data_IF_041153568864
#
_entry.id   IF_041153568864
#
_cell.length_a   1.000
_cell.length_b   1.000
_cell.length_c   1.000
_cell.angle_alpha   90.00
_cell.angle_beta   90.00
_cell.angle_gamma   90.00
#
_symmetry.space_group_name_H-M   'P 1'
#
loop_
_entity.id
_entity.type
_entity.pdbx_description
1 polymer ?
#
# COMPACT_ATOMS: atom_id res chain seq x y z
N UNK A 1 -20.22 -9.12 -24.02
CA UNK A 1 -18.75 -8.60 -23.78
C UNK A 1 -19.60 -8.15 -22.12
N UNK A 2 -19.15 -9.23 -21.22
CA UNK A 2 -19.52 -9.16 -20.14
C UNK A 2 -18.47 -7.73 -19.13
N UNK A 3 -19.25 -6.71 -18.85
CA UNK A 3 -18.48 -6.03 -17.76
C UNK A 3 -18.18 -6.68 -16.74
N UNK A 4 -16.62 -7.13 -16.57
CA UNK A 4 -16.24 -7.07 -15.34
C UNK A 4 -16.25 -6.35 -14.14
N UNK A 5 -17.04 -6.22 -13.00
CA UNK A 5 -16.88 -5.10 -12.24
C UNK A 5 -15.95 -5.40 -11.54
N UNK A 6 -14.57 -5.32 -11.52
CA UNK A 6 -13.53 -5.46 -10.51
C UNK A 6 -14.15 -4.95 -9.02
N UNK A 7 -14.03 -5.99 -8.53
CA UNK A 7 -14.42 -6.09 -6.81
C UNK A 7 -13.17 -5.46 -6.24
N UNK A 8 -13.16 -3.86 -6.17
CA UNK A 8 -11.94 -3.27 -5.28
C UNK A 8 -11.62 -4.11 -4.13
N UNK A 9 -10.47 -4.52 -3.74
CA UNK A 9 -9.77 -4.95 -2.48
C UNK A 9 -10.10 -3.57 -1.72
N UNK A 10 -11.14 -3.15 -1.15
CA UNK A 10 -10.91 -2.62 0.27
C UNK A 10 -10.63 -3.13 1.19
N UNK A 11 -9.75 -3.44 1.74
CA UNK A 11 -9.10 -3.38 2.75
C UNK A 11 -9.62 -3.10 4.37
N UNK A 12 -11.02 -3.91 4.43
CA UNK A 12 -11.67 -3.61 5.38
C UNK A 12 -10.97 -3.50 6.61
N UNK A 13 -11.06 -2.16 7.62
CA UNK A 13 -10.21 -1.99 8.92
C UNK A 13 -10.61 -2.52 9.45
N UNK A 14 -10.36 -3.95 10.16
CA UNK A 14 -10.62 -4.38 11.43
C UNK A 14 -10.26 -3.62 12.77
N UNK A 15 -10.52 -2.88 13.33
CA UNK A 15 -10.66 -2.13 14.83
C UNK A 15 -10.26 -3.10 15.63
N UNK A 16 -9.12 -3.24 16.48
CA UNK A 16 -8.74 -3.84 17.74
C UNK A 16 -7.19 -3.63 18.39
N UNK A 17 -7.70 -2.90 19.11
CA UNK A 17 -6.77 -1.89 20.37
C UNK A 17 -5.77 -1.98 21.60
N UNK A 18 -4.90 -1.42 21.44
CA UNK A 18 -3.81 -1.56 22.55
C UNK A 18 -2.56 -2.61 22.89
N UNK A 19 -1.44 -2.15 22.77
CA UNK A 19 -0.54 -2.53 23.63
C UNK A 19 1.14 -2.10 22.71
N UNK A 20 1.32 -1.13 24.04
CA UNK A 20 2.68 -0.53 24.60
C UNK A 20 3.64 -0.32 23.52
N UNK A 21 4.36 0.66 23.07
CA UNK A 21 6.26 0.83 23.09
C UNK A 21 7.06 0.21 22.90
N UNK A 22 7.71 0.71 21.47
CA UNK A 22 9.11 1.07 22.03
C UNK A 22 9.69 1.73 19.94
N UNK A 23 10.72 2.92 20.98
CA UNK A 23 11.34 3.54 20.04
C UNK A 23 11.80 2.33 19.23
N UNK A 24 12.45 2.62 17.87
CA UNK A 24 13.94 3.22 17.08
C UNK A 24 14.15 2.76 15.64
N UNK A 25 14.60 3.86 14.81
CA UNK A 25 15.27 3.55 13.95
C UNK A 25 15.01 5.01 12.53
N UNK A 26 15.98 5.51 12.83
CA UNK A 26 16.24 6.67 11.99
C UNK A 26 17.03 6.08 10.32
N UNK A 27 15.88 6.15 8.97
CA UNK A 27 17.77 5.68 7.98
C UNK A 27 17.32 7.23 7.34
N UNK A 28 18.91 7.95 7.98
CA UNK A 28 19.17 8.96 6.81
C UNK A 28 19.50 8.39 5.44
N UNK A 29 18.45 9.03 4.49
CA UNK A 29 18.35 9.04 3.07
C UNK A 29 18.49 10.38 2.44
N UNK A 30 18.90 10.76 1.62
CA UNK A 30 19.21 12.11 1.35
C UNK A 30 18.10 12.65 0.31
N UNK A 31 17.16 13.94 1.21
CA UNK A 31 16.09 14.64 1.03
C UNK A 31 16.89 15.72 0.07
N UNK A 32 16.47 15.65 -0.80
CA UNK A 32 16.77 16.83 -1.49
C UNK A 32 15.75 17.88 -0.57
N UNK A 33 16.88 19.27 -0.38
CA UNK A 33 16.35 20.39 0.68
C UNK A 33 15.16 21.11 -0.15
N UNK A 34 13.98 20.32 0.76
CA UNK A 34 12.60 21.14 0.45
C UNK A 34 12.87 22.23 1.41
N UNK A 35 12.44 23.79 1.02
CA UNK A 35 12.26 24.89 2.21
C UNK A 35 11.31 24.83 2.62
N UNK A 36 11.60 24.90 4.37
CA UNK A 36 11.15 24.94 5.39
C UNK A 36 10.14 25.72 5.80
N UNK A 37 8.69 25.13 6.60
CA UNK A 37 6.91 25.66 6.12
C UNK A 37 7.21 26.91 7.32
N UNK A 38 6.59 27.61 7.10
CA UNK A 38 5.94 28.51 7.84
C UNK A 38 5.21 27.74 8.94
N UNK A 39 6.11 27.83 10.15
CA UNK A 39 4.36 27.11 11.30
C UNK A 39 4.29 28.21 11.96
N UNK A 40 2.56 28.55 11.64
CA UNK A 40 1.82 28.94 12.57
C UNK A 40 2.18 28.88 14.22
N UNK A 41 2.40 29.73 15.18
CA UNK A 41 2.77 28.92 16.22
C UNK A 41 1.82 28.55 17.38
N UNK A 42 0.85 28.69 17.42
CA UNK A 42 -0.15 27.98 18.15
C UNK A 42 -1.11 26.89 17.88
N UNK A 43 -1.46 26.42 16.62
CA UNK A 43 -1.83 25.00 16.44
C UNK A 43 -1.01 23.99 16.87
N UNK A 44 -1.38 22.83 17.78
CA UNK A 44 -1.03 21.90 17.84
C UNK A 44 -1.98 20.47 17.32
N UNK A 45 -0.86 19.87 16.55
CA UNK A 45 -1.13 18.64 15.53
C UNK A 45 -1.33 17.55 16.93
N UNK A 46 -2.36 17.21 16.56
CA UNK A 46 -2.66 15.18 17.42
C UNK A 46 -1.22 14.95 17.47
N UNK A 47 -1.47 13.57 18.29
CA UNK A 47 -0.53 13.04 18.90
C UNK A 47 -0.37 12.36 17.90
N UNK A 48 1.39 11.70 17.83
CA UNK A 48 1.86 11.13 16.60
C UNK A 48 2.02 11.50 15.19
N UNK A 49 1.25 12.87 15.04
CA UNK A 49 1.71 13.64 13.74
C UNK A 49 2.82 14.69 13.95
N UNK A 50 4.08 15.10 13.04
CA UNK A 50 4.67 16.27 12.86
C UNK A 50 3.93 16.81 11.41
N UNK A 51 4.46 17.85 11.51
CA UNK A 51 4.39 18.49 10.28
C UNK A 51 5.55 17.93 9.21
N UNK A 52 6.41 17.37 9.08
CA UNK A 52 7.55 16.95 8.36
C UNK A 52 7.00 15.64 7.95
N UNK A 53 6.40 14.57 8.96
CA UNK A 53 5.78 13.37 8.95
C UNK A 53 4.71 13.36 8.06
N UNK A 54 3.52 13.88 7.97
CA UNK A 54 2.53 14.45 7.08
C UNK A 54 3.12 14.94 5.83
N UNK A 55 3.73 16.26 5.76
CA UNK A 55 4.77 16.44 4.49
C UNK A 55 4.99 15.19 3.78
N UNK A 56 6.31 14.34 4.43
CA UNK A 56 6.36 13.05 3.75
C UNK A 56 5.50 11.82 3.28
N UNK A 57 4.55 11.65 4.04
CA UNK A 57 3.52 10.67 3.91
C UNK A 57 2.83 11.23 3.03
N UNK A 58 2.28 12.53 2.36
CA UNK A 58 1.94 13.23 1.78
C UNK A 58 2.22 12.71 0.21
N UNK A 59 3.74 12.87 0.02
CA UNK A 59 4.97 12.90 -0.90
C UNK A 59 4.55 11.26 -1.53
N UNK A 60 4.53 9.98 -0.39
CA UNK A 60 4.26 9.24 -0.88
C UNK A 60 3.22 8.25 -1.08
N UNK A 61 1.76 9.08 -0.56
CA UNK A 61 0.83 8.78 -0.77
C UNK A 61 0.29 9.07 -2.48
N UNK A 62 1.18 10.40 -2.99
CA UNK A 62 1.20 10.89 -4.57
C UNK A 62 1.59 9.44 -5.14
N UNK A 63 3.22 9.09 -4.73
CA UNK A 63 3.80 8.42 -5.37
C UNK A 63 2.75 6.85 -5.78
N UNK A 64 2.24 5.91 -4.53
CA UNK A 64 1.88 4.92 -4.45
C UNK A 64 0.61 4.87 -5.39
N UNK A 65 -0.55 6.28 -5.52
CA UNK A 65 -1.23 6.32 -6.41
C UNK A 65 -0.96 6.37 -7.58
N UNK A 66 0.30 7.39 -8.27
CA UNK A 66 0.81 7.27 -9.27
C UNK A 66 1.85 5.55 -9.92
N UNK A 67 2.31 5.13 -9.21
CA UNK A 67 2.41 3.62 -9.26
C UNK A 67 2.17 2.69 -9.72
N UNK A 68 0.64 2.68 -8.87
CA UNK A 68 -0.35 1.30 -8.82
C UNK A 68 -1.45 2.07 -10.07
N UNK A 69 -1.88 3.20 -9.79
CA UNK A 69 -3.39 3.59 -10.70
C UNK A 69 -2.30 4.29 -11.65
N UNK A 70 -1.85 4.37 -12.75
CA UNK A 70 -1.78 5.19 -13.46
C UNK A 70 -2.64 5.88 -14.50
N UNK A 71 -3.23 6.75 -15.26
CA UNK A 71 -3.54 7.33 -16.41
C UNK A 71 -4.02 6.18 -17.91
N UNK A 72 -2.83 5.70 -18.02
CA UNK A 72 -2.41 5.28 -19.28
C UNK A 72 -3.03 3.68 -18.92
N UNK A 73 -3.62 3.11 -18.08
CA UNK A 73 -4.42 1.70 -17.30
C UNK A 73 -5.82 2.04 -17.20
N UNK A 74 -6.52 1.69 -17.97
CA UNK A 74 -8.01 2.02 -18.46
C UNK A 74 -8.68 1.90 -16.86
N UNK A 75 -9.69 2.85 -16.69
CA UNK A 75 -10.33 2.49 -15.36
C UNK A 75 -10.20 3.77 -14.62
N UNK A 76 -8.48 3.81 -14.40
CA UNK A 76 -7.86 4.48 -13.71
C UNK A 76 -7.55 6.46 -13.62
N UNK A 77 -7.37 6.84 -12.74
CA UNK A 77 -7.47 8.32 -12.75
C UNK A 77 -6.87 9.21 -11.20
N UNK A 78 -6.06 9.38 -11.37
CA UNK A 78 -5.34 10.18 -10.12
C UNK A 78 -5.01 11.57 -10.00
N UNK A 79 -5.83 12.50 -9.45
CA UNK A 79 -5.83 14.22 -9.57
C UNK A 79 -4.37 14.86 -9.87
N UNK A 80 -3.21 14.00 -9.10
CA UNK A 80 -1.84 14.65 -9.09
C UNK A 80 -1.26 14.23 -10.40
N UNK A 81 -1.45 13.58 -10.96
CA UNK A 81 -0.62 13.15 -12.71
C UNK A 81 -0.77 13.96 -13.62
N UNK A 82 -1.45 14.57 -13.63
CA UNK A 82 -1.39 15.71 -15.11
C UNK A 82 -0.62 17.07 -14.13
N UNK A 83 -0.22 16.67 -12.85
CA UNK A 83 0.97 17.86 -12.50
C UNK A 83 2.00 16.72 -12.01
N UNK A 84 2.65 16.23 -12.65
CA UNK A 84 3.85 15.82 -12.37
C UNK A 84 4.88 16.91 -12.97
N UNK A 85 6.22 17.25 -12.04
CA UNK A 85 6.92 18.33 -12.41
C UNK A 85 6.57 19.36 -12.33
N UNK A 86 5.50 19.60 -11.64
CA UNK A 86 4.75 20.71 -11.29
C UNK A 86 4.61 21.15 -9.49
N UNK A 87 4.83 22.45 -9.15
CA UNK A 87 4.28 22.42 -8.01
C UNK A 87 3.06 22.43 -7.51
N UNK A 88 2.56 21.81 -6.11
CA UNK A 88 1.49 21.89 -5.63
C UNK A 88 1.69 22.28 -4.27
N UNK A 89 0.80 23.30 -4.12
CA UNK A 89 0.85 23.80 -2.66
C UNK A 89 -0.28 23.47 -1.76
N UNK A 90 0.43 22.92 -0.54
CA UNK A 90 -0.56 22.12 0.70
C UNK A 90 -0.60 22.96 1.69
N UNK A 91 -1.96 22.40 2.27
CA UNK A 91 -2.30 22.94 3.56
C UNK A 91 -2.84 22.30 4.60
N UNK A 92 -1.95 21.92 5.44
CA UNK A 92 -2.32 21.21 6.55
C UNK A 92 -3.90 21.72 8.02
N UNK A 93 -4.42 20.51 7.43
CA UNK A 93 -6.15 21.29 8.11
C UNK A 93 -6.43 19.82 9.44
N UNK A 94 -6.63 21.01 10.30
CA UNK A 94 -7.47 19.95 11.67
C UNK A 94 -8.86 20.59 12.39
N UNK A 95 -9.78 19.60 11.79
CA UNK A 95 -11.45 20.17 11.63
C UNK A 95 -11.86 19.63 13.32
N UNK A 96 -12.77 20.46 13.68
CA UNK A 96 -13.43 20.75 15.04
C UNK A 96 -14.03 19.51 15.45
N UNK A 97 -14.65 18.90 14.18
CA UNK A 97 -15.33 17.48 14.01
C UNK A 97 -14.50 16.30 14.20
N UNK A 98 -13.28 16.30 13.60
CA UNK A 98 -12.04 14.98 13.62
C UNK A 98 -10.86 15.57 14.32
N UNK A 99 -10.69 16.21 15.73
CA UNK A 99 -9.74 16.61 16.15
C UNK A 99 -8.21 16.26 16.02
N UNK A 100 -8.36 14.64 15.73
CA UNK A 100 -7.71 13.71 16.24
C UNK A 100 -7.25 13.21 14.78
N UNK A 101 -7.50 13.53 13.74
CA UNK A 101 -7.55 13.37 12.25
C UNK A 101 -6.79 14.77 11.60
N UNK A 102 -5.51 14.70 11.01
CA UNK A 102 -5.15 15.74 10.08
C UNK A 102 -5.25 15.52 9.00
N UNK A 103 -5.89 16.59 8.16
CA UNK A 103 -5.70 16.45 6.60
C UNK A 103 -5.01 17.70 5.75
N UNK A 104 -4.86 16.79 4.53
CA UNK A 104 -4.28 17.86 3.40
C UNK A 104 -5.64 18.70 2.53
N UNK A 105 -5.86 19.32 2.81
CA UNK A 105 -6.02 19.99 1.17
C UNK A 105 -4.80 20.95 0.28
N UNK A 106 -5.12 20.81 -0.90
CA UNK A 106 -4.36 21.12 -1.72
C UNK A 106 -4.97 22.12 -2.88
N UNK A 107 -4.30 22.87 -3.60
CA UNK A 107 -4.84 23.76 -4.88
C UNK A 107 -4.69 23.04 -6.08
N UNK A 108 -5.17 21.93 -5.67
CA UNK A 108 -5.13 21.10 -7.25
C UNK A 108 -5.82 19.56 -6.54
N UNK A 109 -7.31 19.15 -7.61
CA UNK A 109 -8.25 18.80 -6.89
C UNK A 109 -8.86 18.51 -6.15
N UNK A 110 -10.02 18.65 -5.62
CA UNK A 110 -11.13 18.41 -5.04
C UNK A 110 -10.88 16.95 -4.03
N UNK A 111 -11.46 17.38 -2.43
CA UNK A 111 -11.17 16.48 -1.79
C UNK A 111 -10.11 16.68 -0.44
N UNK A 112 -10.23 15.89 0.29
CA UNK A 112 -8.88 16.25 1.78
C UNK A 112 -8.57 15.14 1.57
N UNK A 113 -6.99 14.50 1.64
CA UNK A 113 -6.05 13.71 1.89
C UNK A 113 -5.98 13.57 3.93
N UNK A 114 -6.71 11.91 3.89
CA UNK A 114 -6.71 11.83 5.13
C UNK A 114 -5.59 11.28 5.83
N UNK A 115 -5.11 11.18 7.12
CA UNK A 115 -3.75 10.82 7.90
C UNK A 115 -4.16 10.31 8.99
N UNK A 116 -3.76 8.79 8.84
CA UNK A 116 -3.85 8.41 9.94
C UNK A 116 -2.58 7.85 10.46
N UNK A 117 -1.95 7.91 11.79
CA UNK A 117 -1.13 7.19 12.65
C UNK A 117 -1.46 5.77 13.27
N UNK A 118 -0.21 5.00 12.84
CA UNK A 118 -0.60 3.55 13.19
C UNK A 118 1.19 2.88 14.04
N UNK A 119 1.49 2.64 15.07
CA UNK A 119 2.54 2.27 15.43
C UNK A 119 4.03 3.21 14.83
N UNK A 120 3.63 4.73 15.26
CA UNK A 120 5.10 5.44 14.56
C UNK A 120 4.95 5.69 13.39
N UNK A 121 4.32 5.78 12.35
CA UNK A 121 4.22 5.44 10.62
C UNK A 121 2.68 6.35 10.65
N UNK A 122 3.29 7.50 9.96
CA UNK A 122 2.15 8.34 9.26
C UNK A 122 1.96 8.17 8.03
N UNK A 123 0.44 7.64 7.47
CA UNK A 123 0.39 7.66 6.12
C UNK A 123 -1.22 8.39 5.59
N UNK A 124 -1.14 8.55 4.36
CA UNK A 124 -2.02 8.39 3.20
C UNK A 124 -3.41 7.43 3.63
N UNK A 125 -4.45 7.56 4.40
CA UNK A 125 -5.60 7.02 4.16
C UNK A 125 -6.40 6.69 3.06
N UNK A 126 -6.40 7.99 2.05
CA UNK A 126 -7.14 8.21 1.03
C UNK A 126 -7.87 9.63 0.89
N UNK A 127 -8.67 9.81 -0.17
CA UNK A 127 -8.99 11.44 -0.50
C UNK A 127 -10.49 10.92 0.00
N UNK A 128 -10.89 11.87 1.25
CA UNK A 128 -12.38 12.25 1.51
C UNK A 128 -13.06 13.16 0.57
N UNK A 129 -13.80 13.06 0.26
CA UNK A 129 -14.77 14.11 -0.69
C UNK A 129 -16.30 14.16 0.26
N UNK A 130 -17.05 15.38 -0.27
CA UNK A 130 -18.17 15.52 0.70
C UNK A 130 -19.02 14.56 0.14
N UNK A 131 -19.45 14.27 1.45
CA UNK A 131 -20.61 13.11 1.88
C UNK A 131 -20.35 12.01 2.27
N UNK A 132 -18.53 11.53 2.43
CA UNK A 132 -18.05 10.19 2.77
C UNK A 132 -17.85 10.63 4.42
N UNK A 133 -17.79 9.10 4.78
CA UNK A 133 -17.90 9.27 6.67
C UNK A 133 -16.94 10.10 7.31
N UNK A 134 -15.29 9.69 6.42
CA UNK A 134 -14.19 10.69 6.82
C UNK A 134 -14.27 12.08 5.93
N UNK A 135 -15.08 12.61 5.60
CA UNK A 135 -15.60 14.07 5.61
C UNK A 135 -15.81 14.85 6.95
N UNK A 136 -15.41 15.89 7.19
CA UNK A 136 -15.67 17.03 8.26
C UNK A 136 -17.06 17.07 7.99
N UNK A 137 -18.05 17.17 9.29
CA UNK A 137 -19.29 17.34 9.46
C UNK A 137 -19.15 18.68 9.35
N UNK A 138 -18.09 19.74 10.09
CA UNK A 138 -18.51 21.34 10.10
C UNK A 138 -17.22 21.89 9.06
N UNK A 139 -17.63 22.72 8.39
CA UNK A 139 -16.47 23.82 8.15
C UNK A 139 -14.89 24.41 8.59
N UNK A 140 -15.54 24.39 9.98
CA UNK A 140 -14.47 24.90 10.86
C UNK A 140 -13.08 24.51 11.62
N UNK A 141 -12.08 24.66 10.60
CA UNK A 141 -10.65 24.00 10.90
C UNK A 141 -10.03 25.13 11.21
N UNK A 142 -8.32 24.51 12.01
CA UNK A 142 -6.98 25.42 12.31
C UNK A 142 -6.35 25.01 11.41
N UNK A 143 -5.56 25.88 10.73
CA UNK A 143 -4.51 25.51 9.75
C UNK A 143 -3.36 25.16 10.67
N UNK A 144 -2.83 24.21 10.85
CA UNK A 144 -2.00 23.79 11.45
C UNK A 144 -0.07 23.56 10.69
N UNK A 145 -0.26 24.05 9.27
CA UNK A 145 1.24 24.51 8.83
C UNK A 145 0.72 25.05 7.19
N UNK A 146 1.80 24.76 6.18
CA UNK A 146 1.64 25.15 4.83
C UNK A 146 2.75 24.51 4.21
N UNK A 147 2.99 23.68 2.97
CA UNK A 147 4.03 23.39 2.81
C UNK A 147 4.26 23.28 0.67
N UNK A 148 4.61 23.56 0.46
CA UNK A 148 4.63 23.52 -1.22
C UNK A 148 5.88 21.95 -1.64
N UNK A 149 5.19 21.08 -2.04
CA UNK A 149 5.72 19.85 -2.91
C UNK A 149 5.95 19.96 -4.52
N UNK A 150 7.15 19.30 -5.28
CA UNK A 150 6.77 19.30 -6.76
C UNK A 150 6.51 17.89 -6.96
N UNK A 151 4.88 17.50 -7.44
CA UNK A 151 4.94 16.11 -7.93
C UNK A 151 6.02 15.29 -8.95
N UNK A 152 6.82 14.48 -8.34
CA UNK A 152 7.55 13.43 -8.89
C UNK A 152 6.82 12.91 -9.90
N UNK A 153 8.07 11.68 -10.68
CA UNK A 153 7.39 11.07 -11.51
C UNK A 153 7.08 9.63 -11.03
N UNK A 154 6.25 8.74 -10.89
CA UNK A 154 6.15 7.21 -10.02
C UNK A 154 7.54 7.12 -10.02
N UNK A 155 7.91 6.15 -8.38
CA UNK A 155 8.81 5.34 -8.36
C UNK A 155 8.69 4.52 -7.60
N UNK A 156 9.19 3.11 -7.44
CA UNK A 156 9.24 2.08 -6.83
C UNK A 156 8.75 2.70 -5.31
N UNK A 157 7.85 2.23 -4.73
CA UNK A 157 7.35 2.86 -3.40
C UNK A 157 8.53 2.44 -1.96
N UNK A 158 8.26 3.36 -0.79
CA UNK A 158 9.49 3.13 0.23
C UNK A 158 8.78 2.04 1.26
N UNK A 159 8.93 0.71 0.87
CA UNK A 159 7.68 -0.11 1.88
C UNK A 159 8.40 -0.58 3.66
N UNK A 160 9.56 0.16 3.62
CA UNK A 160 10.18 0.30 4.67
C UNK A 160 10.62 -1.15 5.86
N UNK A 161 11.38 -1.13 6.51
CA UNK A 161 12.01 -1.98 6.83
C UNK A 161 12.19 -1.81 8.50
N UNK A 162 11.38 -2.88 9.42
CA UNK A 162 11.69 -3.25 10.36
C UNK A 162 11.97 -4.66 10.81
N UNK A 163 12.08 -4.85 12.23
CA UNK A 163 12.25 -6.00 12.99
C UNK A 163 10.33 -6.84 12.78
N UNK A 164 9.27 -6.07 13.04
CA UNK A 164 7.74 -6.41 12.77
C UNK A 164 7.63 -6.71 11.63
N UNK A 165 7.62 -6.04 10.68
CA UNK A 165 7.73 -6.62 9.10
C UNK A 165 8.47 -7.56 9.07
N UNK A 166 10.09 -7.79 8.92
CA UNK A 166 10.27 -9.04 9.46
C UNK A 166 9.88 -10.14 9.44
N UNK A 167 9.18 -10.32 10.55
CA UNK A 167 8.27 -11.21 11.37
C UNK A 167 6.79 -11.74 10.65
N UNK A 168 6.12 -10.35 10.01
CA UNK A 168 5.30 -10.69 8.98
C UNK A 168 5.69 -10.80 7.96
N UNK A 169 6.69 -10.85 7.22
CA UNK A 169 7.23 -11.72 5.90
C UNK A 169 7.55 -13.31 6.00
N UNK A 170 8.09 -13.52 7.38
CA UNK A 170 7.92 -15.09 8.02
C UNK A 170 6.72 -15.57 8.38
N UNK A 171 5.67 -14.84 9.00
CA UNK A 171 4.48 -15.71 8.66
C UNK A 171 3.76 -15.81 7.52
N UNK A 172 4.19 -14.91 6.63
CA UNK A 172 3.91 -15.00 5.30
C UNK A 172 4.21 -16.19 4.30
N UNK A 173 5.81 -16.63 4.69
CA UNK A 173 6.32 -17.31 4.18
C UNK A 173 5.68 -18.63 4.70
N UNK A 174 5.38 -19.02 5.99
CA UNK A 174 4.68 -19.93 6.39
C UNK A 174 3.32 -20.26 5.86
N UNK A 175 2.44 -19.42 5.41
CA UNK A 175 1.15 -19.99 4.67
C UNK A 175 1.75 -20.01 3.32
N UNK A 176 2.59 -19.55 2.72
CA UNK A 176 2.46 -19.48 1.12
C UNK A 176 3.39 -21.56 1.21
N UNK A 177 3.91 -21.62 2.55
CA UNK A 177 4.03 -23.25 2.24
C UNK A 177 3.17 -23.97 2.44
N UNK A 178 2.41 -23.69 3.49
CA UNK A 178 0.78 -24.26 3.56
C UNK A 178 -0.18 -24.42 2.48
N UNK A 179 0.13 -23.70 2.00
CA UNK A 179 -1.09 -23.19 0.66
C UNK A 179 -0.08 -24.48 -0.80
N UNK A 180 0.71 -24.36 -0.71
CA UNK A 180 1.97 -25.57 -1.56
C UNK A 180 1.64 -26.75 -1.55
N UNK A 181 1.66 -27.07 -0.06
CA UNK A 181 1.39 -28.26 0.49
C UNK A 181 -0.57 -28.94 0.28
N UNK A 182 -1.32 -28.05 0.37
CA UNK A 182 -2.36 -28.22 0.23
C UNK A 182 -2.45 -28.28 -1.77
N UNK A 183 -2.06 -27.65 -2.53
CA UNK A 183 -2.03 -27.51 -3.93
C UNK A 183 -1.36 -29.08 -4.35
N UNK A 184 -0.53 -29.13 -3.70
CA UNK A 184 0.50 -30.47 -3.52
C UNK A 184 -0.81 -32.16 -3.66
N UNK A 185 -1.57 -31.61 -2.39
CA UNK A 185 -2.78 -32.63 -2.08
C UNK A 185 -4.20 -32.58 -3.38
N UNK A 186 -4.01 -31.60 -4.19
CA UNK A 186 -5.14 -31.32 -4.94
C UNK A 186 -5.40 -32.67 -6.09
N UNK A 187 -6.32 -32.54 -6.47
CA UNK A 187 -6.41 -33.39 -7.79
C UNK A 187 -5.80 -32.72 -9.13
N UNK A 188 -5.37 -31.59 -8.90
CA UNK A 188 -4.20 -29.99 -9.91
C UNK A 188 -2.88 -30.48 -9.70
N UNK A 189 -2.79 -30.92 -8.69
CA UNK A 189 -1.54 -30.52 -8.29
C UNK A 189 -0.12 -30.57 -9.64
N UNK A 190 -0.63 -31.65 -10.65
CA UNK A 190 0.56 -31.28 -11.65
C UNK A 190 0.65 -30.29 -12.64
N UNK A 191 -0.81 -29.31 -12.54
CA UNK A 191 -0.84 -27.51 -12.55
C UNK A 191 -0.42 -26.85 -12.21
N UNK A 192 0.03 -26.99 -10.85
CA UNK A 192 0.25 -26.53 -9.77
C UNK A 192 2.06 -26.30 -9.28
N UNK A 193 2.63 -27.67 -10.35
CA UNK A 193 4.17 -27.88 -10.20
C UNK A 193 4.76 -26.56 -11.39
N UNK A 194 5.73 -26.17 -10.72
CA UNK A 194 6.06 -24.93 -11.44
C UNK A 194 5.48 -24.12 -11.45
N UNK A 195 4.81 -23.70 -10.68
CA UNK A 195 4.04 -22.42 -10.40
C UNK A 195 5.26 -21.62 -9.53
N UNK A 196 5.52 -19.70 -9.96
CA UNK A 196 6.10 -18.82 -9.48
C UNK A 196 5.06 -18.25 -8.34
N UNK A 197 5.88 -18.25 -7.15
CA UNK A 197 4.82 -17.30 -6.07
C UNK A 197 6.10 -16.52 -5.85
N UNK A 198 5.29 -15.06 -5.81
CA UNK A 198 5.71 -13.58 -5.31
C UNK A 198 4.91 -13.34 -4.05
N UNK A 199 5.52 -12.89 -2.84
CA UNK A 199 5.70 -12.56 -1.88
C UNK A 199 5.37 -10.78 -2.53
N UNK A 200 4.64 -10.26 -2.47
CA UNK A 200 4.70 -8.85 -2.56
C UNK A 200 5.38 -7.68 -1.66
N UNK A 201 5.85 -7.00 -1.67
CA UNK A 201 6.08 -5.86 -0.86
C UNK A 201 4.84 -5.21 -0.13
N UNK A 202 4.98 -4.37 0.58
CA UNK A 202 3.90 -3.99 1.62
C UNK A 202 4.62 -3.21 2.67
N UNK A 203 3.71 -2.19 3.38
CA UNK A 203 4.42 -0.50 3.94
C UNK A 203 3.94 -1.67 5.39
N UNK A 204 5.22 -1.23 6.43
CA UNK A 204 4.94 -1.42 7.81
C UNK A 204 4.43 -1.64 8.86
N UNK A 205 2.94 -0.15 8.23
CA UNK A 205 1.49 0.01 8.87
C UNK A 205 0.76 -1.34 8.60
N UNK A 206 0.40 -2.18 7.07
CA UNK A 206 -0.10 -2.61 6.48
C UNK A 206 0.02 -4.04 7.70
N UNK A 207 -1.96 -4.62 7.35
CA UNK A 207 -2.14 -5.71 7.80
C UNK A 207 -2.51 -6.49 7.11
N UNK A 208 -1.94 -6.61 5.69
CA UNK A 208 -1.99 -7.95 5.12
C UNK A 208 -1.01 -7.63 4.04
N UNK A 209 -0.65 -8.91 2.99
CA UNK A 209 0.41 -8.58 1.85
C UNK A 209 -0.04 -9.49 0.94
N UNK A 210 0.01 -9.13 -0.63
CA UNK A 210 -0.08 -9.45 -1.26
C UNK A 210 0.68 -11.03 -1.96
N UNK A 211 0.21 -12.03 -2.38
CA UNK A 211 0.64 -12.86 -2.82
C UNK A 211 0.01 -13.53 -4.27
N UNK A 212 1.24 -13.40 -5.27
CA UNK A 212 0.82 -14.05 -6.51
C UNK A 212 1.40 -15.29 -7.02
N UNK A 213 0.61 -16.13 -7.71
CA UNK A 213 0.78 -17.35 -8.10
C UNK A 213 0.84 -17.44 -9.39
N UNK A 214 1.83 -17.91 -10.47
CA UNK A 214 1.59 -17.51 -11.71
C UNK A 214 2.03 -19.53 -12.43
N UNK A 215 1.57 -19.91 -12.64
CA UNK A 215 1.69 -21.21 -13.31
C UNK A 215 2.09 -20.88 -14.78
N UNK A 216 2.37 -22.56 -15.18
CA UNK A 216 3.29 -21.83 -16.45
C UNK A 216 2.09 -22.10 -17.68
N UNK A 217 0.91 -22.16 -17.27
CA UNK A 217 0.17 -21.81 -18.52
C UNK A 217 -0.59 -20.49 -18.50
N UNK A 218 0.09 -19.24 -17.55
CA UNK A 218 0.18 -18.26 -17.48
C UNK A 218 -0.98 -17.99 -16.80
N UNK A 219 -1.72 -18.80 -16.05
CA UNK A 219 -2.80 -18.64 -14.81
C UNK A 219 -2.20 -17.78 -13.60
N UNK A 220 -2.45 -16.44 -13.69
CA UNK A 220 -1.89 -15.53 -12.21
C UNK A 220 -3.41 -16.11 -11.44
N UNK A 221 -3.12 -16.44 -10.20
CA UNK A 221 -3.97 -16.50 -9.16
C UNK A 221 -3.32 -15.68 -8.16
N UNK A 222 -4.30 -14.53 -7.66
CA UNK A 222 -3.97 -13.17 -6.84
C UNK A 222 -4.22 -13.71 -5.21
N UNK A 223 -4.00 -13.59 -4.22
CA UNK A 223 -4.49 -13.52 -3.15
C UNK A 223 -3.76 -12.35 -1.74
N UNK A 224 -4.64 -12.30 -0.91
CA UNK A 224 -4.00 -12.07 0.07
C UNK A 224 -4.04 -12.17 1.52
N UNK A 225 -2.71 -12.37 2.13
CA UNK A 225 -2.21 -12.80 3.38
C UNK A 225 -2.19 -11.60 4.76
N UNK A 226 -4.07 -11.78 6.01
CA UNK A 226 -4.05 -10.60 6.79
C UNK A 226 -2.94 -11.27 7.85
N UNK A 227 -2.76 -10.56 8.34
CA UNK A 227 -2.11 -10.31 9.90
C UNK A 227 -3.04 -10.02 10.78
N UNK A 228 -2.60 -10.86 11.72
CA UNK A 228 -2.69 -10.95 13.30
C UNK A 228 -2.38 -10.86 14.15
N UNK A 229 -1.69 -9.40 15.13
CA UNK A 229 -0.59 -9.59 15.94
C UNK A 229 -1.05 -10.26 17.69
N UNK A 230 -0.84 -11.45 17.36
CA UNK A 230 -0.80 -11.99 19.34
C UNK A 230 0.31 -11.67 19.92
N UNK A 231 0.86 -10.62 20.75
CA UNK A 231 2.03 -10.34 21.07
C UNK A 231 3.04 -10.51 20.62
N UNK A 232 3.53 -9.66 19.49
CA UNK A 232 4.69 -9.94 18.71
C UNK A 232 4.99 -11.46 18.01
N UNK A 233 3.99 -12.12 17.82
CA UNK A 233 3.88 -13.44 16.70
C UNK A 233 2.87 -12.82 15.88
N UNK A 234 3.19 -12.77 14.59
CA UNK A 234 1.59 -12.72 14.04
C UNK A 234 1.31 -14.07 13.31
N UNK A 235 -0.04 -14.41 13.10
CA UNK A 235 -1.07 -15.40 12.70
C UNK A 235 -1.13 -14.68 11.30
N UNK A 236 -1.56 -15.67 10.27
CA UNK A 236 -1.94 -15.27 8.77
C UNK A 236 -3.52 -15.92 8.53
N UNK A 237 -3.73 -15.64 7.86
CA UNK A 237 -5.27 -15.67 7.13
C UNK A 237 -5.32 -15.28 6.05
N UNK A 238 -5.40 -16.25 5.48
CA UNK A 238 -5.44 -16.51 3.54
C UNK A 238 -7.49 -15.61 3.31
N UNK A 239 -6.98 -14.73 2.42
CA UNK A 239 -8.43 -14.59 1.77
C UNK A 239 -8.53 -15.04 1.15
N UNK A 240 -10.26 -14.92 0.10
CA UNK A 240 -10.64 -15.16 -1.03
C UNK A 240 -9.85 -15.07 -2.40
N UNK A 241 -8.89 -15.61 -3.08
CA UNK A 241 -8.38 -15.33 -4.15
C UNK A 241 -8.68 -15.40 -5.47
N UNK A 242 -8.24 -14.64 -6.37
CA UNK A 242 -9.01 -14.54 -7.92
C UNK A 242 -8.12 -14.67 -8.82
N UNK A 243 -8.52 -15.28 -9.87
CA UNK A 243 -7.89 -15.93 -11.19
C UNK A 243 -7.84 -15.14 -12.15
N UNK A 244 -7.01 -14.94 -13.12
CA UNK A 244 -6.63 -14.41 -14.71
C UNK A 244 -6.23 -15.91 -15.35
N UNK A 245 -6.68 -16.34 -16.12
CA UNK A 245 -6.28 -17.28 -17.19
C UNK A 245 -5.93 -15.85 -18.46
N UNK A 246 -4.70 -16.61 -18.68
CA UNK A 246 -3.82 -15.74 -19.72
C UNK A 246 -3.61 -14.68 -19.93
N UNK A 247 -2.67 -14.57 -18.59
CA UNK A 247 -2.43 -12.84 -18.13
C UNK A 247 -1.79 -12.14 -19.00
N UNK A 248 -0.33 -13.16 -19.53
CA UNK A 248 0.59 -12.91 -20.46
C UNK A 248 0.25 -12.59 -21.45
N UNK A 249 -1.33 -13.32 -22.18
CA UNK A 249 -1.73 -12.93 -23.68
C UNK A 249 -2.75 -11.11 -23.41
N UNK A 250 -2.96 -11.03 -22.25
CA UNK A 250 -3.64 -9.85 -22.43
C UNK A 250 -2.54 -8.20 -22.62
N UNK A 251 -3.57 -7.21 -22.97
CA UNK A 251 -2.32 -6.26 -23.34
C UNK A 251 -1.65 -5.61 -22.75
N UNK A 252 -0.65 -4.87 -22.47
CA UNK A 252 0.32 -4.63 -21.19
C UNK A 252 -0.58 -3.27 -20.22
N UNK A 253 -1.07 -2.39 -20.94
CA UNK A 253 -2.60 -1.72 -20.18
C UNK A 253 -3.56 -2.31 -19.85
N UNK A 254 -3.86 -3.71 -20.03
CA UNK A 254 -4.85 -4.50 -19.59
C UNK A 254 -4.82 -4.42 -17.60
N UNK A 255 -5.60 -3.89 -17.13
CA UNK A 255 -6.03 -3.64 -15.67
C UNK A 255 -5.14 -5.42 -14.65
N UNK A 256 -5.85 -6.07 -15.23
CA UNK A 256 -5.31 -7.56 -14.83
C UNK A 256 -4.24 -7.65 -15.17
N UNK A 257 -3.34 -7.60 -16.23
CA UNK A 257 -1.94 -7.63 -16.68
C UNK A 257 -1.03 -6.77 -15.81
N UNK A 258 -1.37 -5.40 -16.04
CA UNK A 258 -0.77 -4.47 -15.27
C UNK A 258 -0.04 -4.41 -13.84
N UNK A 259 -1.38 -4.62 -13.50
CA UNK A 259 -1.35 -5.62 -11.89
C UNK A 259 -0.51 -6.47 -11.64
N UNK A 260 -0.30 -7.54 -12.02
CA UNK A 260 0.31 -8.78 -12.03
C UNK A 260 1.64 -8.64 -12.33
N UNK A 261 2.32 -7.29 -13.46
CA UNK A 261 3.13 -7.08 -13.47
C UNK A 261 4.02 -6.38 -12.46
N UNK A 262 2.88 -5.37 -11.81
CA UNK A 262 3.50 -4.23 -11.03
C UNK A 262 3.70 -5.28 -9.39
N UNK A 263 2.84 -6.39 -9.30
CA UNK A 263 2.96 -7.08 -7.85
C UNK A 263 3.73 -7.71 -7.78
N UNK A 264 4.62 -8.71 -9.27
CA UNK A 264 5.85 -9.31 -9.31
C UNK A 264 6.94 -8.35 -9.15
N UNK A 265 7.05 -7.29 -10.21
CA UNK A 265 8.15 -6.34 -9.93
C UNK A 265 8.56 -5.61 -8.09
N UNK A 266 7.67 -5.70 -7.69
CA UNK A 266 7.54 -5.16 -5.83
C UNK A 266 7.45 -6.43 -5.37
N UNK A 267 8.07 -7.61 -5.93
CA UNK A 267 8.15 -8.32 -4.98
C UNK A 267 9.15 -8.56 -4.17
N UNK A 268 9.12 -8.85 -2.75
CA UNK A 268 10.24 -9.33 -1.50
C UNK A 268 10.52 -10.64 -1.85
N UNK A 269 9.62 -11.55 -1.88
CA UNK A 269 10.05 -12.80 -1.89
C UNK A 269 9.95 -13.58 -3.10
N UNK A 270 10.55 -14.61 -4.04
CA UNK A 270 10.55 -15.35 -5.07
C UNK A 270 10.58 -16.83 -4.47
N UNK A 271 9.17 -17.28 -4.54
CA UNK A 271 9.48 -18.92 -5.14
C UNK A 271 9.10 -19.57 -5.85
N UNK A 272 9.51 -21.03 -6.10
CA UNK A 272 9.03 -21.95 -7.33
C UNK A 272 8.25 -22.91 -6.48
N UNK A 273 7.22 -23.69 -7.13
CA UNK A 273 7.02 -24.87 -6.87
C UNK A 273 8.05 -25.99 -7.55
N UNK A 274 8.69 -26.59 -6.76
CA UNK A 274 9.43 -27.55 -8.11
C UNK A 274 9.20 -29.19 -7.19
N UNK A 275 8.90 -30.02 -8.15
CA UNK A 275 9.34 -31.42 -7.69
C UNK A 275 8.03 -32.07 -6.36
N UNK A 276 6.72 -30.86 -6.13
CA UNK A 276 6.01 -30.97 -5.39
C UNK A 276 6.55 -29.96 -3.95
N UNK A 277 7.67 -29.68 -3.81
CA UNK A 277 8.47 -28.44 -3.12
C UNK A 277 8.40 -27.37 -2.91
N UNK A 278 8.16 -26.38 -2.18
CA UNK A 278 8.51 -24.92 -2.37
C UNK A 278 10.36 -24.68 -2.16
N UNK A 279 10.52 -24.29 -3.04
CA UNK A 279 11.97 -23.80 -3.29
C UNK A 279 12.34 -22.33 -3.30
N UNK A 280 12.63 -21.44 -2.59
CA UNK A 280 13.13 -19.84 -2.38
C UNK A 280 13.78 -19.86 -3.51
N UNK A 281 13.76 -19.04 -4.75
CA UNK A 281 14.74 -18.35 -5.55
C UNK A 281 15.15 -17.11 -5.16
N UNK A 282 16.50 -16.76 -5.88
CA UNK A 282 17.18 -15.53 -5.98
C UNK A 282 16.03 -14.58 -7.03
N UNK A 283 15.47 -13.20 -6.16
CA UNK A 283 15.13 -12.18 -6.96
C UNK A 283 16.15 -11.81 -7.90
N UNK A 284 15.92 -12.03 -9.08
CA UNK A 284 16.68 -11.37 -9.93
C UNK A 284 16.29 -9.80 -9.97
N UNK A 285 16.86 -9.08 -9.26
CA UNK A 285 16.58 -7.44 -9.40
C UNK A 285 16.83 -7.34 -10.94
N UNK A 286 15.37 -6.62 -11.84
CA UNK A 286 15.85 -6.56 -12.45
C UNK A 286 16.19 -4.56 -12.96
#
# INVERSE_FOLDING_TARGET
>A
MRRITLIWLAAMTVWIGSGCMNQAGNPSGNLAATKQAAVQPDVKLPSGFTAESIQTAFDEFINYHLWFDPSSVPGNSFVFEPHIGKRVDAEIRVYASHPDTPYIHTNVGEGLVVFQAKDGFVFGDGIATEGDPAWPSEESYTTAGEFALTVQPPRPPYYGASAAKNKMISAAEGYIHAFTEDMMRSENANEWNHTKIYLVDFYEYESAAGVVFVREDDYAWLNSVFFTDNNGVYETQGAKGFGIENVFALDKHDPGRYLVDRLIGDAIREYVIQDGQLVKTSLETN
#
